data_IF_859641352093
#
_entry.id   IF_859641352093
#
_cell.length_a   1.000
_cell.length_b   1.000
_cell.length_c   1.000
_cell.angle_alpha   90.00
_cell.angle_beta   90.00
_cell.angle_gamma   90.00
#
_symmetry.space_group_name_H-M   'P 1'
#
loop_
_entity.id
_entity.type
_entity.pdbx_description
1 polymer ?
#
# COMPACT_ATOMS: atom_id res chain seq x y z
N UNK A 1 -13.73 -6.31 16.47
CA UNK A 1 -13.38 -5.01 15.29
C UNK A 1 -12.82 -4.80 14.76
N UNK A 2 -11.36 -5.78 15.11
CA UNK A 2 -9.98 -5.27 15.28
C UNK A 2 -9.91 -6.01 13.96
N UNK A 3 -10.31 -6.77 13.01
CA UNK A 3 -9.95 -7.44 11.60
C UNK A 3 -9.77 -6.58 10.49
N UNK A 4 -10.76 -5.36 10.67
CA UNK A 4 -10.69 -4.32 9.29
C UNK A 4 -9.54 -3.65 9.55
N UNK A 5 -8.83 -3.21 10.79
CA UNK A 5 -7.71 -1.95 10.59
C UNK A 5 -6.36 -3.26 10.16
N UNK A 6 -6.64 -4.31 10.31
CA UNK A 6 -5.33 -5.30 9.93
C UNK A 6 -5.47 -5.11 8.11
N UNK A 7 -6.86 -5.93 8.20
CA UNK A 7 -6.42 -5.81 6.75
C UNK A 7 -6.16 -4.79 5.94
N UNK A 8 -6.88 -3.55 6.06
CA UNK A 8 -6.34 -2.46 5.30
C UNK A 8 -4.38 -2.11 5.91
N UNK A 9 -4.11 -2.45 6.66
CA UNK A 9 -2.53 -2.10 6.47
C UNK A 9 -1.90 -3.35 5.89
N UNK A 10 -2.66 -4.85 5.66
CA UNK A 10 -2.15 -5.34 4.63
C UNK A 10 -2.25 -5.35 3.57
N UNK A 11 -3.31 -4.48 2.58
CA UNK A 11 -3.01 -4.00 1.75
C UNK A 11 -2.30 -3.11 1.31
N UNK A 12 -1.65 -2.12 2.04
CA UNK A 12 -0.91 -1.26 2.42
C UNK A 12 0.12 -1.69 2.13
N UNK A 13 0.78 -2.79 3.01
CA UNK A 13 1.83 -3.03 2.76
C UNK A 13 2.18 -3.88 1.40
N UNK A 14 1.13 -4.49 0.89
CA UNK A 14 1.23 -5.46 -0.45
C UNK A 14 1.49 -4.39 -1.50
N UNK A 15 0.45 -3.23 -1.47
CA UNK A 15 0.77 -1.76 -2.94
C UNK A 15 2.26 -1.24 -2.60
N UNK A 16 2.90 -1.13 -1.39
CA UNK A 16 4.06 -0.63 -1.24
C UNK A 16 4.92 -1.54 -2.14
N UNK A 17 5.20 -3.01 -1.09
CA UNK A 17 6.18 -4.24 -1.74
C UNK A 17 5.79 -4.09 -3.24
N UNK A 18 4.81 -4.13 -3.92
CA UNK A 18 4.95 -4.24 -5.53
C UNK A 18 5.58 -3.13 -6.18
N UNK A 19 5.13 -2.12 -5.63
CA UNK A 19 5.28 -0.27 -5.94
C UNK A 19 7.21 -0.56 -6.03
N UNK A 20 7.29 -0.93 -4.78
CA UNK A 20 9.27 -0.65 -4.92
C UNK A 20 10.10 -2.17 -5.26
N UNK A 21 9.13 -2.85 -5.66
CA UNK A 21 9.71 -4.33 -6.26
C UNK A 21 9.39 -3.86 -8.47
N UNK A 22 8.55 -2.63 -8.55
CA UNK A 22 8.61 -2.65 -10.01
C UNK A 22 9.17 -1.24 -9.60
N UNK A 23 9.90 -0.48 -9.13
CA UNK A 23 10.63 0.19 -9.06
C UNK A 23 9.86 1.72 -9.31
N UNK A 24 8.68 1.65 -8.93
CA UNK A 24 7.89 2.55 -9.36
C UNK A 24 7.89 3.86 -8.50
N UNK A 25 7.99 5.29 -9.18
CA UNK A 25 8.09 6.25 -8.07
C UNK A 25 6.50 6.59 -8.01
N UNK A 26 6.11 6.97 -6.02
CA UNK A 26 4.92 6.96 -5.48
C UNK A 26 4.25 8.50 -6.54
N UNK A 27 5.23 9.84 -6.29
CA UNK A 27 4.63 10.67 -7.16
C UNK A 27 4.05 11.18 -8.46
N UNK A 28 5.09 10.00 -9.13
CA UNK A 28 4.12 9.70 -10.88
C UNK A 28 2.62 8.71 -10.63
N UNK A 29 3.34 7.53 -9.59
CA UNK A 29 1.46 6.68 -9.55
C UNK A 29 0.53 7.51 -8.88
N UNK A 30 0.44 8.87 -8.06
CA UNK A 30 -0.15 9.42 -7.28
C UNK A 30 -1.10 10.16 -8.36
N UNK A 31 -0.26 10.79 -9.54
CA UNK A 31 -0.74 11.36 -10.88
C UNK A 31 -1.21 10.45 -11.46
N UNK A 32 -1.54 9.58 -11.73
CA UNK A 32 -2.13 8.39 -12.65
C UNK A 32 -2.76 8.26 -11.88
N UNK A 33 -3.09 7.81 -10.68
CA UNK A 33 -4.08 7.59 -9.72
C UNK A 33 -5.36 8.87 -10.10
N UNK A 34 -5.28 10.23 -10.03
CA UNK A 34 -5.76 11.00 -9.99
C UNK A 34 -5.45 11.45 -8.19
N UNK A 35 -4.55 11.17 -7.87
CA UNK A 35 -4.37 10.96 -6.26
C UNK A 35 -3.40 11.99 -5.76
N UNK A 36 -3.69 12.29 -4.64
CA UNK A 36 -2.53 13.18 -3.40
C UNK A 36 -1.04 11.96 -3.18
N UNK A 37 0.29 12.65 -3.17
CA UNK A 37 0.70 11.64 -2.59
C UNK A 37 0.84 11.44 -1.16
N UNK A 38 0.26 12.40 -0.86
CA UNK A 38 -0.36 12.03 1.20
C UNK A 38 -1.28 10.77 1.17
N UNK A 39 -1.99 10.78 -0.21
CA UNK A 39 -3.15 10.03 0.11
C UNK A 39 -2.25 8.67 0.09
N UNK A 40 -1.58 8.34 -1.40
CA UNK A 40 -1.04 6.78 -1.92
C UNK A 40 -0.24 6.46 -0.55
N UNK A 41 0.82 7.69 0.45
CA UNK A 41 1.01 7.20 1.74
C UNK A 41 0.37 6.66 2.63
N UNK A 42 -0.40 7.47 2.82
CA UNK A 42 -1.71 6.86 3.93
C UNK A 42 -2.03 5.61 3.58
N UNK A 43 -2.39 5.47 2.77
CA UNK A 43 -2.89 3.97 1.97
C UNK A 43 -1.79 2.89 2.04
N UNK A 44 -0.24 3.00 2.36
CA UNK A 44 0.79 2.25 2.14
C UNK A 44 0.94 2.06 3.56
N UNK A 45 0.76 2.96 4.48
CA UNK A 45 0.47 2.77 6.37
C UNK A 45 -0.56 2.25 6.52
N UNK A 46 -1.45 1.97 6.15
CA UNK A 46 -3.01 1.43 6.57
C UNK A 46 -3.67 2.71 7.40
N UNK A 47 -3.27 3.78 7.40
CA UNK A 47 -3.35 4.96 8.29
C UNK A 47 -5.04 5.24 8.34
N UNK A 48 -6.17 4.43 8.38
CA UNK A 48 -7.46 5.19 8.79
C UNK A 48 -7.53 6.21 9.14
N UNK A 49 -7.16 7.23 9.85
CA UNK A 49 -7.47 8.47 10.06
C UNK A 49 -6.87 9.53 9.65
N UNK A 50 -6.03 9.11 8.62
CA UNK A 50 -5.91 10.05 7.72
C UNK A 50 -7.09 10.44 6.47
N UNK A 51 -7.75 9.71 6.47
CA UNK A 51 -8.86 9.77 5.43
C UNK A 51 -10.38 10.23 5.89
N UNK A 52 -10.56 9.81 7.53
CA UNK A 52 -11.49 10.82 7.86
C UNK A 52 -11.78 12.10 7.64
N UNK A 53 -10.77 13.01 7.18
CA UNK A 53 -10.36 14.62 6.60
C UNK A 53 -10.55 14.61 5.67
N UNK A 54 -10.51 13.21 4.66
CA UNK A 54 -10.74 13.27 3.06
C UNK A 54 -11.55 13.04 2.32
N UNK A 55 -13.20 12.52 3.31
CA UNK A 55 -14.17 12.28 2.78
C UNK A 55 -14.39 11.44 1.56
N UNK A 56 -13.17 10.67 1.27
CA UNK A 56 -12.93 9.54 0.34
C UNK A 56 -12.80 8.68 1.08
N UNK A 57 -13.29 7.21 0.47
CA UNK A 57 -13.45 6.05 0.97
C UNK A 57 -11.95 5.23 1.07
N UNK A 58 -11.18 4.95 1.92
CA UNK A 58 -9.64 4.74 1.45
C UNK A 58 -9.74 3.10 0.96
N UNK A 59 -10.74 2.39 1.01
CA UNK A 59 -10.99 1.25 -0.20
C UNK A 59 -10.97 1.89 -2.05
N UNK A 60 -12.03 2.89 -1.70
CA UNK A 60 -11.77 2.97 -3.18
C UNK A 60 -10.84 3.72 -3.97
N UNK A 61 -9.95 4.48 -3.31
CA UNK A 61 -8.31 4.77 -3.25
C UNK A 61 -7.41 3.66 -3.50
N UNK A 62 -7.54 2.70 -2.52
CA UNK A 62 -6.86 1.39 -2.69
C UNK A 62 -7.04 0.99 -3.81
N UNK A 63 -8.32 0.56 -4.28
CA UNK A 63 -8.87 -0.23 -5.52
C UNK A 63 -7.91 0.30 -6.77
N UNK A 64 -8.36 2.28 -7.37
CA UNK A 64 -7.77 2.65 -7.79
C UNK A 64 -6.25 2.53 -8.01
N UNK A 65 -5.61 2.63 -6.98
CA UNK A 65 -3.94 2.31 -6.60
C UNK A 65 -3.29 0.79 -7.10
N UNK A 66 -4.23 0.16 -6.71
CA UNK A 66 -3.96 -1.27 -6.99
C UNK A 66 -4.24 -1.57 -8.25
N UNK A 67 -5.07 -1.26 -9.22
CA UNK A 67 -5.60 -1.20 -10.80
C UNK A 67 -4.35 -0.41 -11.38
N UNK A 68 -3.77 0.73 -11.14
CA UNK A 68 -2.79 1.23 -11.78
C UNK A 68 -1.55 0.10 -11.25
N UNK A 69 -1.37 -0.21 -10.48
CA UNK A 69 -0.03 -1.23 -10.53
C UNK A 69 -0.06 -2.86 -10.60
N UNK A 70 -1.01 -2.96 -11.25
CA UNK A 70 -2.05 -4.61 -11.70
C UNK A 70 -1.66 -5.27 -11.07
N UNK A 71 -2.26 -4.92 -9.49
CA UNK A 71 -2.52 -5.58 -8.19
C UNK A 71 -3.85 -6.43 -7.96
N UNK A 72 -4.59 -7.50 -8.08
CA UNK A 72 -5.57 -8.01 -7.80
C UNK A 72 -5.76 -7.73 -5.74
N UNK A 73 -6.17 -7.41 -5.41
CA UNK A 73 -6.94 -7.01 -3.93
C UNK A 73 -8.08 -8.08 -3.72
N UNK A 74 -7.18 -9.35 -3.21
CA UNK A 74 -8.39 -10.75 -3.02
C UNK A 74 -9.03 -10.27 -1.62
N UNK A 75 -10.55 -10.19 -1.72
CA UNK A 75 -11.20 -10.24 -0.91
C UNK A 75 -11.39 -10.93 0.04
N UNK A 76 -10.22 -11.30 0.67
CA UNK A 76 -10.08 -12.28 2.10
C UNK A 76 -9.16 -13.75 2.23
N UNK A 77 -8.25 -13.69 3.08
CA UNK A 77 -6.70 -14.62 2.69
C UNK A 77 -5.91 -14.12 3.54
N UNK A 78 -6.15 -14.50 5.08
CA UNK A 78 -4.96 -14.71 5.93
C UNK A 78 -4.43 -15.75 5.76
N UNK A 79 -2.95 -15.40 5.41
CA UNK A 79 -1.94 -15.88 5.30
C UNK A 79 -0.79 -14.84 4.85
N UNK A 80 -0.51 -14.15 6.19
CA UNK A 80 0.99 -13.51 6.40
C UNK A 80 1.35 -13.13 7.49
N UNK A 81 2.16 -13.93 8.43
CA UNK A 81 2.57 -13.38 9.62
C UNK A 81 2.96 -12.33 9.63
N UNK A 82 2.56 -11.28 10.01
CA UNK A 82 3.20 -10.08 10.53
C UNK A 82 4.57 -9.66 11.05
N UNK A 83 5.27 -9.90 10.22
CA UNK A 83 6.64 -8.98 10.90
C UNK A 83 6.61 -7.23 11.43
N UNK A 84 5.75 -7.36 12.60
CA UNK A 84 6.38 -6.23 13.22
C UNK A 84 7.90 -5.43 13.02
N UNK A 85 8.47 -6.05 12.41
CA UNK A 85 10.15 -5.82 12.30
C UNK A 85 10.20 -4.55 11.38
N UNK A 86 11.24 -3.58 11.59
CA UNK A 86 11.77 -2.65 10.84
C UNK A 86 11.82 -2.72 9.74
N UNK A 87 10.74 -2.14 8.72
CA UNK A 87 10.56 -2.20 7.37
C UNK A 87 12.00 -1.44 6.60
N UNK A 88 12.49 -2.52 6.20
CA UNK A 88 13.51 -2.25 4.87
C UNK A 88 13.11 -2.20 3.36
N UNK A 89 12.69 -0.80 2.98
CA UNK A 89 12.91 -0.67 1.49
C UNK A 89 13.93 -1.55 0.48
N UNK A 90 13.15 -1.83 -0.60
CA UNK A 90 14.10 -2.62 -1.26
C UNK A 90 14.91 -1.73 -2.02
N UNK A 91 15.28 -0.93 -2.16
CA UNK A 91 16.74 0.16 -2.54
C UNK A 91 17.32 0.01 -1.70
N UNK A 92 16.89 -0.19 -0.14
CA UNK A 92 18.45 -0.54 0.41
C UNK A 92 18.14 -2.11 1.06
N UNK A 93 17.70 -3.35 0.14
CA UNK A 93 18.13 -4.11 0.76
C UNK A 93 19.48 -5.05 -0.28
N UNK A 94 20.43 -5.26 0.40
CA UNK A 94 21.73 -5.83 -0.28
C UNK A 94 21.22 -6.66 -1.39
N UNK A 95 21.65 -6.11 -2.44
CA UNK A 95 21.22 -7.59 -3.41
C UNK A 95 22.30 -8.45 -2.80
N UNK A 96 21.79 -9.62 -2.94
CA UNK A 96 22.67 -10.79 -2.58
C UNK A 96 23.55 -11.23 -4.38
N UNK A 97 24.65 -10.94 -4.74
CA UNK A 97 25.35 -11.24 -6.25
C UNK A 97 24.59 -12.45 -7.40
N UNK A 98 24.55 -11.81 -8.42
CA UNK A 98 24.50 -12.50 -9.22
C UNK A 98 24.85 -13.80 -9.80
#
# INVERSE_FOLDING_TARGET
>A
MTSSLKHIKNIGRKLRDVRESQGHNLAILARQCDLSVVLLTAIERGDSLAFARAQSSIEIAAQVYAKVLGVQLEQGGDQGSIDDGVYIPQFLRKKEGA
#
